data_IF_608639974608
#
_entry.id   IF_608639974608
#
_cell.length_a   1.000
_cell.length_b   1.000
_cell.length_c   1.000
_cell.angle_alpha   90.00
_cell.angle_beta   90.00
_cell.angle_gamma   90.00
#
_symmetry.space_group_name_H-M   'P 1'
#
loop_
_entity.id
_entity.type
_entity.pdbx_description
1 polymer ?
#
# COMPACT_ATOMS: atom_id res chain seq x y z
N UNK A 1 -8.31 -16.35 21.81
CA UNK A 1 -7.46 -17.06 20.36
C UNK A 1 -8.58 -17.50 19.24
N UNK A 2 -9.67 -17.50 19.00
CA UNK A 2 -10.48 -17.89 18.49
C UNK A 2 -10.78 -16.61 16.81
N UNK A 3 -10.32 -15.06 17.36
CA UNK A 3 -10.78 -14.32 16.85
C UNK A 3 -10.12 -14.16 15.87
N UNK A 4 -8.94 -15.23 15.21
CA UNK A 4 -7.47 -15.11 14.22
C UNK A 4 -8.04 -16.11 12.93
N UNK A 5 -8.97 -16.97 12.40
CA UNK A 5 -9.38 -17.39 11.40
C UNK A 5 -10.17 -16.60 10.25
N UNK A 6 -10.54 -15.43 10.65
CA UNK A 6 -10.83 -14.80 9.27
C UNK A 6 -9.92 -13.98 8.43
N UNK A 7 -8.90 -14.67 8.04
CA UNK A 7 -8.10 -13.05 7.03
C UNK A 7 -9.21 -13.43 5.77
N UNK A 8 -10.44 -13.64 5.70
CA UNK A 8 -11.27 -13.92 4.01
C UNK A 8 -12.71 -13.25 4.43
N UNK A 9 -12.77 -11.96 5.09
CA UNK A 9 -13.83 -11.22 5.22
C UNK A 9 -14.18 -10.74 4.21
N UNK A 10 -15.35 -10.80 4.09
CA UNK A 10 -16.39 -10.31 3.05
C UNK A 10 -16.52 -8.75 3.55
N UNK A 11 -16.92 -8.02 2.42
CA UNK A 11 -17.21 -6.79 2.87
C UNK A 11 -18.47 -6.67 2.87
N UNK A 12 -19.05 -5.63 3.48
CA UNK A 12 -20.33 -5.31 3.55
C UNK A 12 -21.44 -5.32 2.21
N UNK A 13 -22.56 -6.00 2.73
CA UNK A 13 -23.49 -5.30 1.49
C UNK A 13 -23.23 -3.50 1.49
N UNK A 14 -23.48 -2.90 2.63
CA UNK A 14 -23.36 -1.44 2.39
C UNK A 14 -22.32 -1.08 1.50
N UNK A 15 -20.83 -1.71 1.81
CA UNK A 15 -19.96 -1.21 1.34
C UNK A 15 -19.47 -1.58 -0.21
N UNK A 16 -20.01 -3.02 -0.39
CA UNK A 16 -20.03 -2.88 -1.47
C UNK A 16 -20.99 -2.07 -2.74
N UNK A 17 -22.14 -1.94 -2.17
CA UNK A 17 -22.94 -1.01 -2.86
C UNK A 17 -22.47 0.55 -3.03
N UNK A 18 -22.11 1.11 -1.92
CA UNK A 18 -21.22 2.07 -1.94
C UNK A 18 -20.03 2.43 -2.91
N UNK A 19 -19.16 1.12 -3.19
CA UNK A 19 -17.86 1.19 -3.95
C UNK A 19 -18.36 0.68 -5.29
N UNK A 20 -19.39 0.58 -5.36
CA UNK A 20 -20.20 0.43 -7.10
C UNK A 20 -20.51 2.00 -7.71
N UNK A 21 -21.10 2.35 -6.68
CA UNK A 21 -21.87 4.50 -7.17
C UNK A 21 -19.93 5.40 -6.69
N UNK A 22 -19.94 4.78 -6.19
CA UNK A 22 -18.57 5.71 -6.20
C UNK A 22 -17.31 5.46 -7.22
N UNK A 23 -17.50 3.87 -7.70
CA UNK A 23 -16.99 3.93 -9.08
C UNK A 23 -17.60 4.16 -10.01
N UNK A 24 -18.47 4.66 -10.17
CA UNK A 24 -18.89 5.08 -11.10
C UNK A 24 -19.09 6.53 -11.57
N UNK A 25 -18.55 7.02 -10.21
CA UNK A 25 -18.92 8.49 -10.39
C UNK A 25 -16.97 8.83 -10.61
N UNK A 26 -16.19 8.04 -10.12
CA UNK A 26 -14.87 8.46 -10.80
C UNK A 26 -14.19 8.11 -12.07
N UNK A 27 -15.49 6.94 -12.69
CA UNK A 27 -15.42 6.93 -14.04
C UNK A 27 -16.15 7.42 -14.76
N UNK A 28 -16.69 9.14 -14.72
CA UNK A 28 -17.63 9.87 -15.46
C UNK A 28 -16.24 10.44 -16.58
N UNK A 29 -16.67 11.05 -17.56
CA UNK A 29 -15.71 11.23 -18.74
C UNK A 29 -14.79 13.00 -18.19
N UNK A 30 -15.47 13.56 -17.97
CA UNK A 30 -15.32 14.93 -17.24
C UNK A 30 -13.90 14.89 -16.02
N UNK A 31 -14.07 13.73 -15.10
CA UNK A 31 -13.28 13.38 -14.07
C UNK A 31 -12.14 12.88 -14.50
N UNK A 32 -12.44 11.73 -15.21
CA UNK A 32 -11.54 11.40 -16.15
C UNK A 32 -10.65 11.53 -16.88
N UNK A 33 -10.98 12.94 -17.95
CA UNK A 33 -10.47 13.77 -18.31
C UNK A 33 -9.75 14.87 -17.46
N UNK A 34 -9.98 15.47 -16.39
CA UNK A 34 -9.04 16.47 -15.64
C UNK A 34 -8.13 15.50 -15.00
N UNK A 35 -8.31 14.10 -14.67
CA UNK A 35 -7.46 13.05 -14.31
C UNK A 35 -6.36 13.29 -15.22
N UNK A 36 -6.64 12.58 -16.33
CA UNK A 36 -5.42 12.62 -17.71
C UNK A 36 -4.78 14.10 -17.91
N UNK A 37 -5.35 15.11 -18.39
CA UNK A 37 -4.66 16.28 -18.73
C UNK A 37 -3.98 16.73 -17.63
N UNK A 38 -3.93 15.74 -16.34
CA UNK A 38 -3.14 16.51 -15.43
C UNK A 38 -1.85 15.90 -15.73
N UNK A 39 -2.23 14.29 -15.98
CA UNK A 39 -1.16 13.43 -15.50
C UNK A 39 0.36 13.28 -16.80
N UNK A 40 -0.67 14.72 -18.15
CA UNK A 40 0.22 14.76 -18.98
C UNK A 40 1.30 16.22 -18.58
N UNK A 41 0.15 17.17 -18.05
CA UNK A 41 1.35 18.59 -16.95
C UNK A 41 2.26 18.30 -16.71
N UNK A 42 1.91 16.51 -15.64
CA UNK A 42 2.88 16.33 -15.00
C UNK A 42 3.84 15.59 -15.67
N UNK A 43 4.20 15.28 -16.49
CA UNK A 43 5.18 14.21 -17.86
C UNK A 43 5.60 15.15 -18.22
N UNK A 44 5.35 17.11 -18.41
CA UNK A 44 5.92 17.34 -19.89
C UNK A 44 6.71 18.33 -18.72
N UNK A 45 6.31 18.79 -17.18
CA UNK A 45 6.34 20.00 -16.50
C UNK A 45 7.26 19.79 -15.55
N UNK A 46 7.49 18.53 -14.93
CA UNK A 46 8.27 18.13 -13.74
C UNK A 46 7.37 18.67 -12.95
N UNK A 47 6.19 19.17 -12.23
CA UNK A 47 5.39 19.13 -11.36
C UNK A 47 5.78 18.66 -9.93
N UNK A 48 6.35 19.62 -9.46
CA UNK A 48 6.71 19.54 -7.62
C UNK A 48 5.56 18.20 -6.96
N UNK A 49 5.86 17.87 -5.84
CA UNK A 49 5.40 16.77 -5.54
C UNK A 49 3.78 17.70 -4.72
N UNK A 50 4.13 18.28 -4.46
CA UNK A 50 2.79 19.31 -3.59
C UNK A 50 2.00 19.34 -4.46
N UNK A 51 1.83 19.86 -5.42
CA UNK A 51 1.25 20.26 -6.41
C UNK A 51 0.18 19.34 -6.77
N UNK A 52 1.42 17.98 -6.91
CA UNK A 52 0.26 16.62 -7.14
C UNK A 52 -0.66 16.20 -5.79
N UNK A 53 -0.04 16.80 -4.59
CA UNK A 53 -1.01 16.55 -3.55
C UNK A 53 -2.56 17.35 -3.63
N UNK A 54 -2.29 19.12 -3.70
CA UNK A 54 -3.53 19.36 -3.95
C UNK A 54 -4.65 19.46 -5.24
N UNK A 55 -3.83 18.92 -6.17
CA UNK A 55 -4.39 18.52 -7.10
C UNK A 55 -5.73 17.32 -7.34
N UNK A 56 -5.02 16.60 -6.18
CA UNK A 56 -5.41 15.14 -6.02
C UNK A 56 -6.81 15.53 -5.15
N UNK A 57 -6.52 16.27 -3.91
CA UNK A 57 -7.78 16.81 -3.15
C UNK A 57 -8.71 17.61 -3.90
N UNK A 58 -7.93 18.59 -4.59
CA UNK A 58 -9.08 19.32 -5.40
C UNK A 58 -10.31 18.39 -6.27
N UNK A 59 -9.98 16.94 -7.24
CA UNK A 59 -10.75 16.06 -7.58
C UNK A 59 -11.32 15.18 -7.15
N UNK A 60 -10.63 15.21 -5.81
CA UNK A 60 -11.45 14.38 -4.77
C UNK A 60 -12.66 15.04 -4.00
N UNK A 61 -12.55 16.16 -4.10
CA UNK A 61 -13.45 17.32 -3.16
C UNK A 61 -14.51 17.52 -4.60
N UNK A 62 -14.46 17.92 -5.46
CA UNK A 62 -15.37 17.64 -6.29
C UNK A 62 -16.14 15.90 -6.94
N UNK A 63 -15.74 15.31 -6.43
CA UNK A 63 -16.46 14.04 -6.36
C UNK A 63 -17.14 13.93 -5.81
N UNK A 64 -16.48 14.04 -4.09
CA UNK A 64 -17.44 14.10 -2.61
C UNK A 64 -18.64 15.20 -3.08
N UNK A 65 -18.66 16.34 -3.93
CA UNK A 65 -19.44 17.00 -3.82
C UNK A 65 -20.74 16.57 -4.60
N UNK A 66 -20.21 15.96 -6.31
CA UNK A 66 -21.30 14.61 -6.89
C UNK A 66 -21.55 13.86 -6.11
N UNK A 67 -21.14 13.27 -5.02
CA UNK A 67 -21.46 11.74 -3.96
C UNK A 67 -22.94 12.73 -2.81
N UNK A 68 -22.16 13.43 -2.67
CA UNK A 68 -23.31 14.48 -1.68
C UNK A 68 -24.47 14.57 -2.19
N UNK A 69 -24.47 15.42 -3.65
CA UNK A 69 -25.61 15.88 -4.41
C UNK A 69 -26.75 14.40 -4.50
N UNK A 70 -25.81 13.13 -4.58
CA UNK A 70 -26.77 12.06 -4.79
C UNK A 70 -28.24 11.70 -4.15
N UNK A 71 -29.59 11.83 -4.71
CA UNK A 71 -30.47 11.58 -3.70
C UNK A 71 -30.61 10.32 -4.07
N UNK A 72 -31.88 9.88 -2.64
CA UNK A 72 -32.36 8.41 -3.57
C UNK A 72 -31.40 6.90 -2.35
N UNK A 73 -30.13 7.37 -1.79
CA UNK A 73 -28.90 6.82 -1.35
C UNK A 73 -29.44 6.64 0.28
N UNK A 74 -29.68 5.34 0.94
CA UNK A 74 -30.00 5.35 2.39
C UNK A 74 -29.03 5.95 3.12
N UNK A 75 -28.82 6.23 4.14
CA UNK A 75 -28.06 7.49 4.87
C UNK A 75 -26.93 6.59 5.50
N UNK A 76 -27.16 4.90 5.34
CA UNK A 76 -25.68 3.93 5.93
C UNK A 76 -24.78 3.99 4.59
N UNK A 77 -25.31 3.93 3.72
CA UNK A 77 -24.81 3.62 2.30
C UNK A 77 -24.06 5.37 2.73
N UNK A 78 -24.45 6.29 2.62
CA UNK A 78 -23.96 8.00 1.79
C UNK A 78 -22.87 8.23 3.03
N UNK A 79 -23.21 7.45 3.98
CA UNK A 79 -22.00 7.70 5.22
C UNK A 79 -20.35 6.80 4.68
N UNK A 80 -21.03 5.67 4.39
CA UNK A 80 -19.64 4.38 3.87
C UNK A 80 -19.14 5.33 2.53
N UNK A 81 -20.13 5.73 1.29
CA UNK A 81 -19.72 6.91 0.13
C UNK A 81 -19.04 7.28 0.77
N UNK A 82 -18.71 8.48 1.68
CA UNK A 82 -18.07 9.26 2.22
C UNK A 82 -16.62 8.89 2.64
N UNK A 83 -16.65 7.75 3.24
CA UNK A 83 -15.33 7.35 3.49
C UNK A 83 -14.57 6.23 2.40
N UNK A 84 -15.07 5.76 1.27
CA UNK A 84 -14.55 5.23 -0.19
C UNK A 84 -14.28 6.14 -0.65
N UNK A 85 -14.42 7.60 -1.11
CA UNK A 85 -14.13 8.01 -2.44
C UNK A 85 -13.00 8.66 -2.39
N UNK A 86 -12.23 8.68 -1.29
CA UNK A 86 -10.93 9.14 -1.15
C UNK A 86 -9.99 8.32 -1.53
N UNK A 87 -10.11 6.74 -0.90
CA UNK A 87 -9.31 5.66 -1.06
C UNK A 87 -9.43 5.39 -2.68
N UNK A 88 -10.65 5.31 -2.78
CA UNK A 88 -10.48 5.27 -4.71
C UNK A 88 -10.03 6.26 -5.34
N UNK A 89 -9.81 7.69 -5.25
CA UNK A 89 -9.12 8.27 -5.49
C UNK A 89 -7.63 8.04 -5.20
N UNK A 90 -7.05 7.79 -4.59
CA UNK A 90 -5.85 7.55 -4.39
C UNK A 90 -5.51 5.98 -5.20
N UNK A 91 -6.09 5.04 -5.32
CA UNK A 91 -5.87 3.91 -5.67
C UNK A 91 -5.41 4.27 -6.93
N UNK A 92 -6.89 5.37 -7.59
CA UNK A 92 -6.26 5.49 -9.42
C UNK A 92 -5.51 6.23 -9.50
N UNK A 93 -4.87 7.42 -8.97
CA UNK A 93 -3.54 7.78 -8.31
C UNK A 93 -2.66 7.24 -8.77
N UNK A 94 -2.66 6.64 -7.65
CA UNK A 94 -1.54 5.01 -7.98
C UNK A 94 -0.96 4.46 -9.01
N UNK A 95 -2.17 3.73 -9.34
CA UNK A 95 -2.29 3.03 -10.41
C UNK A 95 -1.85 3.82 -11.59
N UNK A 96 -2.01 5.11 -11.80
CA UNK A 96 -1.95 5.96 -13.01
C UNK A 96 0.07 6.24 -13.41
N UNK A 97 0.00 6.67 -11.90
CA UNK A 97 1.71 6.97 -11.18
C UNK A 97 2.41 6.14 -12.03
N UNK A 98 2.15 4.84 -11.54
CA UNK A 98 2.93 3.43 -11.35
C UNK A 98 2.45 3.44 -12.63
N UNK A 99 1.99 3.60 -14.09
CA UNK A 99 1.73 3.24 -15.57
C UNK A 99 2.13 4.52 -16.53
N UNK A 100 2.08 5.59 -15.76
CA UNK A 100 2.99 6.56 -16.43
C UNK A 100 4.64 6.42 -16.67
N UNK A 101 5.32 5.46 -15.65
CA UNK A 101 6.69 5.34 -15.66
C UNK A 101 7.08 4.33 -17.05
N UNK A 102 6.08 3.68 -17.66
CA UNK A 102 6.36 3.30 -19.05
C UNK A 102 6.31 4.15 -19.83
N UNK A 103 7.35 4.70 -21.14
CA UNK A 103 7.69 5.24 -21.96
C UNK A 103 6.42 5.81 -22.83
N UNK A 104 5.65 4.29 -23.54
CA UNK A 104 5.10 4.41 -24.80
C UNK A 104 3.20 4.14 -23.85
N UNK A 105 3.07 4.03 -22.58
CA UNK A 105 1.86 4.42 -22.10
C UNK A 105 1.09 5.75 -22.19
N UNK A 106 0.01 5.09 -23.17
CA UNK A 106 -1.21 6.02 -23.40
C UNK A 106 -2.28 6.41 -22.34
N UNK A 107 -2.16 7.45 -21.77
CA UNK A 107 -2.88 7.69 -20.79
C UNK A 107 -4.33 7.53 -20.54
N UNK A 108 -5.07 7.97 -22.36
CA UNK A 108 -6.39 7.12 -22.46
C UNK A 108 -6.96 5.93 -22.20
N UNK A 109 -6.08 4.88 -22.24
CA UNK A 109 -6.69 3.42 -21.63
C UNK A 109 -6.30 2.94 -20.24
N UNK A 110 -6.48 4.53 -19.35
CA UNK A 110 -6.30 4.26 -18.04
C UNK A 110 -7.86 4.44 -17.24
N UNK A 111 -8.79 4.12 -17.75
CA UNK A 111 -10.07 3.52 -17.70
C UNK A 111 -10.16 2.16 -17.23
N UNK A 112 -9.62 2.16 -15.58
CA UNK A 112 -10.18 1.10 -15.12
C UNK A 112 -11.55 0.17 -14.97
N UNK A 113 -11.73 -0.63 -15.49
CA UNK A 113 -12.96 -1.60 -16.06
C UNK A 113 -13.54 -2.15 -14.59
N UNK A 114 -14.32 -1.88 -14.31
CA UNK A 114 -15.54 -2.51 -13.06
C UNK A 114 -14.78 -3.59 -12.71
N UNK A 115 -14.72 -4.58 -13.58
CA UNK A 115 -14.36 -6.06 -12.98
C UNK A 115 -12.98 -6.03 -12.91
N UNK A 116 -12.11 -5.31 -13.06
CA UNK A 116 -10.17 -4.89 -13.18
C UNK A 116 -10.53 -4.52 -10.98
N UNK A 117 -11.53 -4.25 -10.43
CA UNK A 117 -11.22 -4.20 -8.67
C UNK A 117 -11.35 -5.24 -7.86
N UNK A 118 -11.09 -5.08 -6.59
CA UNK A 118 -11.11 -6.00 -5.92
C UNK A 118 -12.35 -6.05 -5.49
N UNK A 119 -12.98 -6.46 -4.84
CA UNK A 119 -14.10 -6.65 -3.96
C UNK A 119 -13.83 -5.48 -2.77
N UNK A 120 -12.86 -5.15 -2.48
CA UNK A 120 -12.17 -4.14 -1.19
C UNK A 120 -12.08 -2.85 -1.71
N UNK A 121 -12.39 -3.09 -2.91
CA UNK A 121 -11.86 -1.36 -3.68
C UNK A 121 -10.66 -1.09 -3.59
N UNK A 122 -9.44 -2.05 -4.29
CA UNK A 122 -8.28 -1.72 -4.42
C UNK A 122 -8.25 -2.15 -5.59
N UNK A 123 -7.32 -1.68 -6.79
CA UNK A 123 -7.17 -2.16 -8.36
C UNK A 123 -6.90 -3.35 -8.31
N UNK A 124 -7.15 -4.48 -9.26
CA UNK A 124 -6.41 -5.81 -9.45
C UNK A 124 -5.48 -5.43 -10.68
N UNK A 125 -4.29 -5.23 -9.91
CA UNK A 125 -3.01 -5.32 -10.73
C UNK A 125 -2.68 -6.06 -11.64
N UNK A 126 -2.69 -7.26 -11.16
CA UNK A 126 -2.28 -8.23 -11.86
C UNK A 126 -3.27 -8.79 -13.17
N UNK A 127 -4.61 -8.45 -13.33
CA UNK A 127 -5.74 -8.54 -14.50
C UNK A 127 -5.66 -7.27 -15.13
N UNK A 128 -5.39 -6.29 -14.99
CA UNK A 128 -4.89 -5.15 -15.69
C UNK A 128 -3.76 -5.09 -16.24
N UNK A 129 -2.99 -5.32 -15.82
CA UNK A 129 -1.64 -5.42 -16.08
C UNK A 129 -1.41 -5.96 -17.91
N UNK A 130 -2.32 -8.00 -17.50
CA UNK A 130 -2.80 -8.88 -18.37
C UNK A 130 -3.45 -7.94 -19.42
N UNK A 131 -4.15 -7.15 -19.03
CA UNK A 131 -5.03 -6.78 -20.18
C UNK A 131 -4.15 -5.79 -21.19
N UNK A 132 -2.81 -4.42 -20.07
CA UNK A 132 -2.55 -3.94 -21.23
C UNK A 132 -1.12 -4.75 -22.09
N UNK A 133 -0.51 -5.90 -21.71
CA UNK A 133 0.47 -6.92 -22.46
C UNK A 133 -0.56 -7.20 -23.20
N UNK A 134 -1.60 -7.80 -23.55
CA UNK A 134 -1.89 -8.61 -24.30
C UNK A 134 -2.64 -7.64 -25.53
N UNK A 135 -3.62 -6.38 -25.32
CA UNK A 135 -3.79 -5.44 -25.97
C UNK A 135 -3.85 -3.71 -26.11
N UNK A 136 -3.24 -3.19 -25.02
CA UNK A 136 -2.78 -2.11 -25.02
C UNK A 136 -1.52 -1.23 -25.76
N UNK A 137 -1.02 -2.41 -25.18
CA UNK A 137 0.71 -1.89 -25.80
C UNK A 137 1.28 -2.24 -27.10
N UNK A 138 1.74 -0.93 -27.95
CA UNK A 138 2.22 -1.39 -29.43
C UNK A 138 3.43 -1.85 -29.51
N UNK A 139 4.28 -1.72 -28.68
CA UNK A 139 5.58 -1.19 -28.53
C UNK A 139 5.64 -3.43 -27.92
N UNK A 140 6.53 -3.73 -28.20
CA UNK A 140 6.84 -5.55 -28.07
C UNK A 140 7.95 -4.89 -26.50
N UNK A 141 8.83 -4.13 -26.79
CA UNK A 141 9.58 -3.73 -25.90
C UNK A 141 9.30 -3.63 -24.73
N UNK A 142 8.28 -2.60 -24.62
CA UNK A 142 7.22 -2.13 -23.31
C UNK A 142 6.54 -3.49 -23.05
N UNK A 143 5.58 -3.87 -23.61
CA UNK A 143 5.07 -5.52 -23.61
C UNK A 143 5.72 -6.14 -22.63
N UNK A 144 7.19 -6.82 -22.77
CA UNK A 144 8.15 -7.52 -22.34
C UNK A 144 8.42 -7.31 -21.34
N UNK A 145 8.81 -5.86 -20.88
CA UNK A 145 9.28 -4.90 -19.99
C UNK A 145 8.43 -5.31 -18.66
N UNK A 146 6.56 -5.02 -18.86
CA UNK A 146 5.69 -5.10 -17.92
C UNK A 146 5.30 -6.36 -17.63
N UNK A 147 5.66 -7.29 -18.44
CA UNK A 147 5.18 -8.99 -18.63
C UNK A 147 6.22 -9.04 -17.17
N UNK A 148 7.60 -8.86 -17.84
CA UNK A 148 8.77 -9.52 -16.68
C UNK A 148 8.25 -8.86 -15.30
N UNK A 149 7.71 -7.63 -15.28
CA UNK A 149 7.75 -7.45 -14.22
C UNK A 149 6.79 -7.91 -13.15
N UNK A 150 5.23 -8.22 -13.65
CA UNK A 150 4.06 -8.67 -13.71
C UNK A 150 4.54 -10.23 -13.66
N UNK A 151 5.69 -11.11 -13.70
CA UNK A 151 5.48 -12.15 -14.02
C UNK A 151 4.67 -13.21 -14.94
N UNK A 152 4.52 -12.21 -15.98
CA UNK A 152 3.67 -13.26 -17.08
C UNK A 152 4.16 -14.21 -18.10
N UNK A 153 4.82 -15.22 -16.88
CA UNK A 153 5.97 -16.58 -18.14
C UNK A 153 5.27 -16.74 -19.41
N UNK A 154 4.14 -17.39 -19.69
CA UNK A 154 3.62 -17.53 -20.95
C UNK A 154 3.62 -15.74 -21.81
N UNK A 155 3.70 -14.87 -21.57
CA UNK A 155 3.31 -13.58 -22.60
C UNK A 155 5.05 -13.41 -22.25
N UNK A 156 6.03 -13.32 -21.59
CA UNK A 156 7.38 -13.22 -21.59
C UNK A 156 7.89 -14.34 -22.44
N UNK A 157 7.78 -15.64 -22.40
CA UNK A 157 8.54 -16.73 -23.32
C UNK A 157 8.23 -16.47 -24.58
N UNK A 158 6.81 -16.00 -24.94
CA UNK A 158 5.70 -15.49 -26.63
C UNK A 158 6.93 -14.43 -27.21
N UNK A 159 7.18 -13.25 -26.28
CA UNK A 159 7.30 -12.21 -26.35
C UNK A 159 9.36 -12.25 -26.61
N UNK A 160 9.42 -13.06 -25.85
CA UNK A 160 11.37 -13.02 -26.17
C UNK A 160 11.76 -13.40 -27.49
N UNK A 161 11.44 -14.35 -28.05
CA UNK A 161 11.67 -14.20 -29.36
C UNK A 161 12.19 -13.19 -30.32
N UNK A 162 11.00 -12.56 -30.29
CA UNK A 162 11.13 -11.17 -30.69
C UNK A 162 11.86 -9.74 -30.73
N UNK A 163 12.62 -10.30 -29.37
CA UNK A 163 13.65 -9.16 -28.73
C UNK A 163 14.89 -9.13 -30.08
N UNK A 164 15.12 -7.91 -30.31
CA UNK A 164 16.84 -7.71 -30.77
C UNK A 164 17.67 -8.48 -30.01
N UNK A 165 19.43 -8.59 -30.27
CA UNK A 165 20.52 -8.75 -29.81
C UNK A 165 20.57 -8.09 -29.08
N UNK A 166 20.75 -6.77 -29.69
CA UNK A 166 20.53 -5.51 -28.65
C UNK A 166 20.05 -5.21 -27.93
N UNK A 167 18.17 -5.07 -27.68
CA UNK A 167 17.17 -5.12 -26.79
C UNK A 167 18.16 -5.87 -25.67
N UNK A 168 17.85 -7.02 -25.84
CA UNK A 168 18.52 -8.18 -24.88
C UNK A 168 19.93 -7.87 -24.29
N UNK A 169 20.72 -7.44 -24.96
CA UNK A 169 22.01 -6.69 -24.34
C UNK A 169 22.24 -5.27 -23.55
N UNK A 170 20.96 -4.56 -24.34
CA UNK A 170 20.73 -3.60 -22.77
C UNK A 170 19.26 -3.93 -21.55
N UNK A 171 19.02 -4.93 -21.81
CA UNK A 171 18.43 -5.37 -20.29
C UNK A 171 19.49 -6.33 -19.83
N UNK A 172 20.76 -6.84 -19.92
CA UNK A 172 21.93 -7.59 -19.03
C UNK A 172 22.96 -6.10 -19.23
N UNK A 173 22.77 -4.95 -19.39
CA UNK A 173 23.71 -4.09 -19.09
C UNK A 173 23.40 -3.59 -17.39
N UNK A 174 25.00 -3.83 -16.88
CA UNK A 174 24.78 -3.48 -15.59
C UNK A 174 24.78 -1.57 -14.71
N UNK A 175 24.06 -1.83 -13.82
CA UNK A 175 23.49 -0.51 -13.38
C UNK A 175 22.37 0.14 -13.68
N UNK A 176 21.66 -0.61 -14.40
CA UNK A 176 19.93 -0.40 -14.57
C UNK A 176 18.98 -1.13 -13.30
N UNK A 177 18.71 -0.44 -12.26
CA UNK A 177 17.68 -1.46 -11.52
C UNK A 177 16.45 -1.97 -12.30
N UNK A 178 16.75 -3.22 -12.84
CA UNK A 178 15.68 -4.06 -13.62
C UNK A 178 15.54 -5.24 -13.40
N UNK A 179 15.48 -5.68 -11.80
CA UNK A 179 16.07 -7.01 -11.76
C UNK A 179 15.18 -8.52 -12.11
N UNK A 180 13.94 -7.75 -11.93
CA UNK A 180 13.32 -8.80 -12.47
C UNK A 180 13.42 -9.26 -13.96
N UNK A 181 13.18 -7.89 -14.96
CA UNK A 181 13.82 -8.62 -16.39
C UNK A 181 15.22 -8.49 -16.61
N UNK A 182 15.99 -8.73 -15.54
CA UNK A 182 17.13 -9.45 -15.80
C UNK A 182 17.04 -11.13 -15.66
N UNK A 183 16.42 -11.47 -14.70
CA UNK A 183 16.04 -12.41 -14.03
C UNK A 183 15.15 -13.27 -15.35
N UNK A 184 14.64 -12.61 -15.94
CA UNK A 184 13.51 -13.47 -16.81
C UNK A 184 14.65 -13.24 -18.30
N UNK A 185 15.77 -12.35 -18.50
CA UNK A 185 16.43 -12.51 -19.85
C UNK A 185 17.79 -13.65 -19.33
N UNK A 186 18.13 -13.32 -18.25
CA UNK A 186 18.96 -14.59 -18.06
C UNK A 186 18.80 -15.77 -18.04
N UNK A 187 17.30 -16.27 -17.38
CA UNK A 187 16.55 -17.32 -17.41
C UNK A 187 16.23 -18.02 -18.55
N UNK A 188 15.76 -17.04 -19.97
CA UNK A 188 15.77 -17.73 -21.05
C UNK A 188 16.41 -17.46 -21.83
N UNK A 189 17.75 -17.22 -21.33
CA UNK A 189 19.10 -17.01 -22.16
C UNK A 189 19.92 -18.81 -21.88
N UNK A 190 19.26 -19.05 -20.68
CA UNK A 190 19.80 -20.29 -20.09
C UNK A 190 21.08 -20.15 -19.26
N UNK A 191 21.43 -18.84 -19.00
CA UNK A 191 22.49 -18.33 -18.22
C UNK A 191 21.82 -17.42 -16.64
N UNK A 192 20.96 -18.46 -15.98
CA UNK A 192 20.71 -18.33 -14.86
C UNK A 192 21.86 -18.13 -13.52
N UNK A 193 22.99 -18.69 -13.87
CA UNK A 193 23.88 -18.36 -13.29
C UNK A 193 24.55 -17.51 -13.23
N UNK A 194 24.70 -16.59 -14.47
CA UNK A 194 25.53 -15.41 -14.12
C UNK A 194 24.75 -14.01 -13.57
N UNK A 195 22.84 -14.72 -13.53
CA UNK A 195 22.07 -13.57 -12.68
C UNK A 195 22.61 -13.78 -11.16
N UNK A 196 23.06 -14.87 -10.56
CA UNK A 196 23.35 -15.38 -8.94
C UNK A 196 24.54 -14.13 -9.14
N UNK A 197 25.09 -14.03 -9.59
CA UNK A 197 26.65 -13.01 -9.53
C UNK A 197 26.01 -11.79 -9.53
N UNK A 198 24.78 -11.33 -9.68
CA UNK A 198 24.58 -9.75 -9.59
C UNK A 198 23.98 -9.27 -8.49
N UNK A 199 23.41 -10.61 -7.38
CA UNK A 199 22.91 -10.74 -6.29
C UNK A 199 24.01 -10.06 -4.93
N UNK A 200 25.29 -10.14 -4.88
CA UNK A 200 26.22 -9.94 -4.28
C UNK A 200 25.88 -8.26 -3.67
N UNK A 201 25.27 -7.50 -4.00
CA UNK A 201 25.36 -6.38 -3.86
C UNK A 201 23.88 -5.80 -3.05
N UNK A 202 23.26 -6.55 -2.94
CA UNK A 202 22.21 -6.35 -2.31
C UNK A 202 22.64 -7.11 -0.70
N UNK A 203 23.19 -8.18 -0.46
CA UNK A 203 23.63 -8.51 0.61
C UNK A 203 24.85 -7.66 1.69
N UNK A 204 25.04 -6.33 1.22
CA UNK A 204 25.85 -5.13 1.97
C UNK A 204 25.29 -5.20 3.37
N UNK A 205 24.15 -5.50 3.90
CA UNK A 205 23.80 -5.51 4.90
C UNK A 205 23.78 -7.09 6.20
N UNK A 206 24.31 -8.02 5.13
CA UNK A 206 24.40 -9.18 6.29
C UNK A 206 24.89 -10.38 5.05
N UNK A 207 26.15 -10.42 5.22
CA UNK A 207 27.03 -11.93 4.43
C UNK A 207 26.53 -13.39 4.09
N UNK A 208 25.99 -13.47 5.75
CA UNK A 208 25.50 -14.81 6.36
C UNK A 208 24.38 -15.39 5.37
N UNK A 209 23.59 -14.36 4.52
CA UNK A 209 22.10 -14.46 3.65
C UNK A 209 22.16 -14.58 2.18
N UNK A 210 22.75 -15.82 2.30
CA UNK A 210 23.08 -15.96 0.66
C UNK A 210 21.33 -16.37 0.14
N UNK A 211 20.57 -15.90 -0.65
CA UNK A 211 19.22 -15.59 -1.38
C UNK A 211 19.59 -17.08 -2.23
N UNK A 212 19.01 -17.92 -2.49
CA UNK A 212 19.13 -18.56 -3.66
C UNK A 212 18.21 -17.07 -4.85
N UNK A 213 18.69 -17.38 -6.22
CA UNK A 213 17.62 -16.80 -7.18
C UNK A 213 16.28 -16.49 -6.88
N UNK A 214 15.48 -17.57 -6.58
CA UNK A 214 14.39 -17.41 -6.63
C UNK A 214 14.18 -16.71 -5.20
N UNK A 215 14.79 -16.47 -4.35
CA UNK A 215 14.43 -16.29 -2.98
C UNK A 215 14.90 -14.65 -3.28
N UNK A 216 15.74 -14.51 -4.13
CA UNK A 216 15.77 -13.18 -4.42
C UNK A 216 15.37 -12.02 -5.46
N UNK A 217 14.53 -13.17 -6.10
CA UNK A 217 13.17 -12.49 -7.05
C UNK A 217 12.25 -12.68 -6.46
N UNK A 218 11.55 -12.99 -5.56
CA UNK A 218 10.49 -12.93 -4.73
C UNK A 218 11.13 -11.46 -3.56
N UNK A 219 11.94 -11.72 -3.11
CA UNK A 219 12.68 -10.48 -2.31
C UNK A 219 12.09 -9.63 -2.99
N UNK A 220 12.69 -9.05 -4.39
CA UNK A 220 12.69 -8.10 -5.22
C UNK A 220 10.87 -7.64 -5.28
N UNK A 221 10.26 -8.41 -5.70
CA UNK A 221 8.62 -8.35 -5.80
C UNK A 221 7.87 -8.05 -4.52
N UNK A 222 8.27 -8.46 -3.79
CA UNK A 222 7.71 -8.25 -2.34
C UNK A 222 8.15 -6.51 -1.58
N UNK A 223 9.68 -6.34 -2.46
CA UNK A 223 9.48 -4.42 -1.65
C UNK A 223 8.85 -3.84 -2.48
N UNK A 224 8.55 -4.15 -3.69
CA UNK A 224 7.93 -3.47 -5.17
C UNK A 224 6.47 -3.42 -4.92
N UNK A 225 6.23 -4.48 -3.37
CA UNK A 225 4.65 -4.62 -3.63
C UNK A 225 3.78 -5.09 -4.60
N UNK A 226 4.60 -5.94 -5.52
CA UNK A 226 4.04 -6.85 -6.78
C UNK A 226 3.42 -8.36 -6.37
N UNK A 227 1.97 -8.07 -5.61
CA UNK A 227 1.50 -9.47 -6.22
C UNK A 227 1.76 -10.50 -7.20
N UNK A 228 1.55 -9.45 -7.88
CA UNK A 228 1.12 -10.72 -8.95
C UNK A 228 3.05 -11.81 -8.87
N UNK A 229 4.13 -10.95 -9.07
CA UNK A 229 4.88 -11.49 -9.30
C UNK A 229 5.62 -12.50 -7.81
N UNK A 230 4.79 -11.80 -6.79
CA UNK A 230 4.80 -12.74 -4.99
C UNK A 230 4.14 -13.84 -5.62
N UNK A 231 3.23 -14.21 -6.00
CA UNK A 231 2.37 -15.45 -6.41
C UNK A 231 3.09 -16.59 -6.82
N UNK A 232 4.05 -15.78 -8.27
CA UNK A 232 4.66 -16.50 -9.04
C UNK A 232 5.81 -17.09 -8.23
N UNK A 233 6.55 -16.53 -7.49
CA UNK A 233 7.84 -16.78 -7.03
C UNK A 233 7.68 -17.79 -5.88
N UNK A 234 6.43 -17.40 -5.08
CA UNK A 234 5.87 -18.11 -4.11
C UNK A 234 6.22 -19.67 -4.01
N UNK A 235 5.24 -19.78 -5.34
CA UNK A 235 5.20 -21.60 -5.65
C UNK A 235 6.75 -22.22 -6.26
N UNK A 236 8.06 -21.41 -5.82
CA UNK A 236 9.32 -21.90 -6.18
C UNK A 236 10.45 -21.70 -4.94
N UNK A 237 9.35 -21.20 -3.55
CA UNK A 237 10.18 -21.30 -2.48
C UNK A 237 9.63 -22.48 -1.90
N UNK A 238 10.89 -23.01 -1.22
CA UNK A 238 10.75 -24.19 -0.28
C UNK A 238 9.86 -23.44 0.78
N UNK A 239 9.39 -24.45 1.35
CA UNK A 239 8.16 -24.27 1.87
C UNK A 239 8.72 -23.45 3.48
N UNK A 240 9.68 -23.98 4.25
CA UNK A 240 10.08 -23.76 5.19
C UNK A 240 10.86 -22.22 4.96
N UNK A 241 11.02 -21.75 3.97
CA UNK A 241 12.20 -20.28 3.65
C UNK A 241 11.07 -19.58 3.58
N UNK A 242 9.49 -19.45 3.44
CA UNK A 242 8.53 -18.93 3.28
C UNK A 242 8.76 -17.53 4.39
N UNK A 243 8.43 -18.06 5.46
CA UNK A 243 8.71 -17.12 6.66
C UNK A 243 9.59 -16.55 7.20
N UNK A 244 10.43 -17.22 7.31
CA UNK A 244 12.01 -16.48 7.25
C UNK A 244 12.56 -15.13 6.22
N UNK A 245 11.64 -15.89 4.59
CA UNK A 245 12.06 -14.59 4.08
C UNK A 245 11.32 -13.50 3.99
N UNK A 246 9.97 -13.72 4.30
CA UNK A 246 8.93 -12.77 4.91
C UNK A 246 9.54 -11.75 6.03
N UNK A 247 10.08 -12.47 7.47
CA UNK A 247 10.56 -11.69 8.43
C UNK A 247 11.74 -11.03 8.20
N UNK A 248 12.63 -11.52 7.12
CA UNK A 248 14.02 -10.86 6.94
C UNK A 248 13.44 -9.61 6.30
N UNK A 249 12.80 -9.65 5.36
CA UNK A 249 12.01 -8.67 4.49
C UNK A 249 11.53 -7.31 5.12
N UNK A 250 10.73 -7.91 6.14
CA UNK A 250 10.00 -6.83 7.41
C UNK A 250 10.86 -6.07 8.21
N UNK A 251 12.41 -7.11 8.43
CA UNK A 251 12.77 -6.32 9.18
C UNK A 251 13.79 -5.34 8.35
N UNK A 252 14.24 -5.46 7.13
CA UNK A 252 14.75 -4.50 6.31
C UNK A 252 13.75 -3.09 5.91
N UNK A 253 12.49 -3.31 5.84
CA UNK A 253 11.66 -2.41 5.23
C UNK A 253 11.72 -1.35 5.76
N UNK A 254 11.66 -1.17 7.04
CA UNK A 254 12.13 0.43 7.48
C UNK A 254 13.19 1.22 7.42
N UNK A 255 13.91 0.68 7.38
CA UNK A 255 15.53 1.13 6.83
C UNK A 255 15.25 1.95 5.56
N UNK A 256 14.52 1.26 4.73
CA UNK A 256 14.76 2.15 3.19
C UNK A 256 13.63 2.79 3.53
N UNK A 257 12.59 2.89 4.01
CA UNK A 257 11.61 3.91 4.30
C UNK A 257 11.48 4.91 5.30
N UNK A 258 12.04 4.59 6.57
CA UNK A 258 12.54 5.93 7.48
C UNK A 258 13.49 7.08 7.04
N UNK A 259 14.82 6.18 6.25
CA UNK A 259 15.24 7.16 5.56
C UNK A 259 14.70 8.36 4.77
N UNK A 260 13.28 7.72 3.86
CA UNK A 260 12.07 8.60 3.50
C UNK A 260 11.39 9.16 3.80
N UNK A 261 11.48 8.75 5.59
CA UNK A 261 10.07 9.82 6.09
C UNK A 261 9.97 10.93 6.29
N UNK A 262 11.47 11.37 6.71
CA UNK A 262 12.04 12.47 7.06
C UNK A 262 11.99 13.53 5.48
N UNK A 263 11.54 13.32 4.58
CA UNK A 263 12.18 13.53 3.01
C UNK A 263 10.50 13.92 2.65
N UNK A 264 9.73 15.07 3.24
CA UNK A 264 8.14 14.89 2.70
C UNK A 264 7.91 14.66 1.63
N UNK A 265 8.71 14.92 0.60
CA UNK A 265 9.06 15.44 -0.70
C UNK A 265 8.93 14.52 -1.77
N UNK A 266 9.81 13.22 -1.43
CA UNK A 266 10.66 11.90 -2.53
C UNK A 266 9.88 10.76 -2.94
N UNK A 267 9.08 10.21 -1.90
CA UNK A 267 8.31 9.12 -1.82
C UNK A 267 7.05 9.28 -2.57
N UNK A 268 6.98 8.50 -3.75
CA UNK A 268 5.51 8.26 -4.02
C UNK A 268 4.49 7.70 -3.99
N UNK A 269 3.90 8.07 -2.86
CA UNK A 269 2.24 6.81 -2.43
C UNK A 269 2.36 5.37 -2.97
N UNK A 270 2.08 5.22 -4.22
CA UNK A 270 1.90 4.29 -4.93
C UNK A 270 2.45 2.80 -4.49
N UNK A 271 3.60 2.87 -4.22
CA UNK A 271 4.95 1.79 -4.08
C UNK A 271 4.17 1.52 -2.24
N UNK A 272 3.38 2.29 -1.31
CA UNK A 272 3.16 1.87 -0.48
C UNK A 272 1.57 1.07 -0.40
N UNK A 273 0.25 1.03 -1.48
CA UNK A 273 -0.70 0.27 -1.82
C UNK A 273 -0.41 -0.63 -2.18
N UNK A 274 0.40 -1.07 -3.00
CA UNK A 274 0.93 -2.05 -3.57
C UNK A 274 1.13 -3.29 -2.70
N UNK A 275 2.45 -2.58 -1.55
CA UNK A 275 2.64 -3.12 -0.61
C UNK A 275 1.77 -4.09 0.46
N UNK A 276 0.60 -2.82 1.02
CA UNK A 276 -0.76 -3.47 1.51
C UNK A 276 -1.32 -4.59 1.22
N UNK A 277 -1.66 -4.71 -0.09
CA UNK A 277 -2.02 -5.36 -0.72
C UNK A 277 -0.86 -7.02 -0.73
N UNK A 278 -0.19 -6.94 -1.24
CA UNK A 278 0.63 -7.74 -0.83
C UNK A 278 0.77 -8.33 0.16
N UNK A 279 1.51 -7.46 1.45
CA UNK A 279 1.51 -8.43 3.10
C UNK A 279 0.41 -9.03 3.74
N UNK A 280 -0.83 -8.13 3.00
CA UNK A 280 -2.07 -8.84 3.16
C UNK A 280 -2.30 -10.60 2.43
N UNK A 281 -2.20 -10.43 0.92
CA UNK A 281 -1.87 -11.82 0.75
C UNK A 281 -1.56 -12.66 1.20
N UNK A 282 0.54 -11.99 1.74
CA UNK A 282 1.23 -13.29 2.45
C UNK A 282 0.74 -13.48 3.43
N UNK A 283 0.37 -12.62 4.39
CA UNK A 283 -0.18 -12.94 5.60
C UNK A 283 -1.49 -14.32 5.92
N UNK A 284 -2.25 -13.94 4.68
CA UNK A 284 -3.29 -15.30 4.30
C UNK A 284 -2.62 -16.47 4.12
N UNK A 285 -1.53 -16.54 3.67
CA UNK A 285 -0.59 -17.65 2.82
C UNK A 285 0.03 -18.35 4.18
N UNK A 286 -0.22 -18.10 5.28
CA UNK A 286 1.03 -18.41 6.53
C UNK A 286 -0.34 -18.97 7.54
N UNK A 287 -0.06 -20.38 8.12
CA UNK A 287 -0.48 -20.80 9.20
C UNK A 287 -0.93 -20.35 9.96
N UNK A 288 -1.40 -20.82 10.82
CA UNK A 288 -1.79 -19.67 12.30
C UNK A 288 -0.75 -19.09 12.97
N UNK A 289 0.10 -19.96 13.36
CA UNK A 289 1.49 -20.02 13.79
C UNK A 289 2.61 -19.46 13.67
N UNK A 290 2.94 -19.27 12.09
CA UNK A 290 3.69 -18.75 11.59
C UNK A 290 3.28 -17.25 11.48
N UNK A 291 2.04 -17.04 10.70
CA UNK A 291 1.54 -15.87 11.45
C UNK A 291 1.60 -14.98 12.38
N UNK A 292 1.46 -15.93 13.90
CA UNK A 292 1.46 -14.84 14.90
C UNK A 292 3.18 -14.91 14.81
N UNK A 293 3.74 -16.07 14.64
CA UNK A 293 5.41 -15.33 14.75
C UNK A 293 5.95 -14.09 13.72
N UNK A 294 5.44 -13.78 12.87
CA UNK A 294 5.14 -12.47 12.14
C UNK A 294 4.86 -11.40 12.43
N UNK A 295 3.47 -11.62 13.16
CA UNK A 295 2.80 -10.73 14.12
C UNK A 295 3.77 -9.70 14.97
N UNK A 296 4.59 -10.77 15.71
CA UNK A 296 4.64 -10.30 17.02
C UNK A 296 6.29 -9.79 16.51
N UNK A 297 6.95 -10.28 15.80
CA UNK A 297 8.11 -9.91 15.59
C UNK A 297 8.16 -8.76 14.89
N UNK A 298 7.51 -8.20 14.13
CA UNK A 298 7.13 -7.07 12.83
C UNK A 298 6.12 -6.09 13.17
N UNK A 299 5.43 -6.53 14.69
CA UNK A 299 4.32 -5.82 14.57
C UNK A 299 4.23 -4.33 14.03
N UNK A 300 5.42 -3.65 15.09
CA UNK A 300 5.27 -2.40 13.96
C UNK A 300 4.76 -2.22 12.74
N UNK A 301 5.96 -2.61 11.86
CA UNK A 301 5.46 -2.51 10.22
C UNK A 301 4.14 -3.34 9.93
N UNK A 302 3.30 -4.56 10.60
CA UNK A 302 2.34 -4.60 10.05
C UNK A 302 1.49 -3.40 10.42
N UNK A 303 1.55 -3.49 11.46
CA UNK A 303 0.66 -1.79 12.14
C UNK A 303 0.46 -0.58 10.91
N UNK A 304 1.49 -0.47 10.65
CA UNK A 304 1.96 1.07 9.86
C UNK A 304 0.89 0.33 8.43
N UNK A 305 1.25 -0.51 8.05
CA UNK A 305 0.57 -1.05 6.70
C UNK A 305 -0.60 -1.33 6.58
N UNK A 306 -1.22 -1.67 7.79
CA UNK A 306 -2.73 -1.61 7.47
C UNK A 306 -3.51 -0.59 8.56
N UNK A 307 -3.29 0.20 8.51
CA UNK A 307 -3.84 1.48 8.78
C UNK A 307 -4.26 2.35 7.94
N UNK A 308 -4.11 2.33 6.75
CA UNK A 308 -4.91 2.84 5.65
C UNK A 308 -6.34 1.87 5.31
N UNK A 309 -7.28 2.76 4.72
CA UNK A 309 -8.40 2.09 4.33
C UNK A 309 -8.21 1.85 2.83
N UNK A 310 -8.89 0.06 2.45
CA UNK A 310 -9.83 -0.57 3.10
C UNK A 310 -9.53 -1.49 4.46
N UNK A 311 -8.12 -1.47 4.36
CA UNK A 311 -7.17 -2.65 5.72
C UNK A 311 -7.60 -2.49 7.05
N UNK A 312 -7.74 -1.07 7.23
CA UNK A 312 -7.93 -0.97 8.56
C UNK A 312 -9.18 -1.49 9.31
N UNK A 313 -10.03 -1.56 8.85
CA UNK A 313 -11.60 -2.40 8.61
C UNK A 313 -10.88 -3.93 9.05
N UNK A 314 -10.90 -4.56 8.00
CA UNK A 314 -10.36 -5.67 7.96
C UNK A 314 -9.30 -6.58 9.60
N UNK A 315 -8.20 -5.39 9.34
CA UNK A 315 -7.33 -5.48 10.48
C UNK A 315 -7.37 -5.33 11.82
N UNK A 316 -8.83 -3.83 12.08
CA UNK A 316 -8.98 -3.90 13.49
C UNK A 316 -8.99 -4.36 14.64
N UNK A 317 -9.32 -5.54 14.79
CA UNK A 317 -9.41 -6.90 15.23
C UNK A 317 -7.38 -7.16 15.96
N UNK A 318 -6.67 -7.47 14.84
CA UNK A 318 -5.33 -7.34 15.28
C UNK A 318 -4.72 -5.78 15.36
N UNK A 319 -5.34 -5.36 15.03
CA UNK A 319 -4.63 -3.95 15.53
C UNK A 319 -4.67 -3.72 16.60
N UNK A 320 -5.97 -3.86 17.38
CA UNK A 320 -6.21 -3.64 19.05
C UNK A 320 -5.23 -4.61 20.09
N UNK A 321 -4.51 -5.77 19.45
CA UNK A 321 -3.80 -6.64 20.23
C UNK A 321 -2.56 -5.98 19.78
N UNK A 322 -2.41 -5.61 18.52
CA UNK A 322 -0.57 -5.73 18.09
C UNK A 322 -0.31 -4.00 19.37
N UNK A 323 -0.79 -3.14 18.88
CA UNK A 323 -1.12 -2.21 19.90
C UNK A 323 -0.57 -2.07 21.41
N UNK A 324 -0.68 -2.83 21.87
CA UNK A 324 -0.55 -3.16 23.27
C UNK A 324 0.49 -3.69 23.60
N UNK A 325 1.27 -4.64 22.37
CA UNK A 325 2.75 -5.01 22.21
C UNK A 325 3.36 -4.02 22.33
N UNK A 326 3.08 -2.97 21.48
CA UNK A 326 4.51 -1.97 20.82
C UNK A 326 4.61 -1.03 22.17
N UNK A 327 6.25 -1.27 22.21
CA UNK A 327 6.79 0.16 23.00
C UNK A 327 6.17 1.38 22.67
N UNK A 328 6.07 2.22 23.76
CA UNK A 328 5.43 3.35 23.64
C UNK A 328 5.89 4.48 22.34
N UNK A 329 7.10 4.43 22.35
CA UNK A 329 7.86 5.46 21.44
C UNK A 329 7.06 5.00 19.97
N UNK A 330 6.43 3.32 19.88
CA UNK A 330 6.55 3.02 18.08
C UNK A 330 5.24 2.97 18.20
N UNK A 331 4.82 2.98 19.63
CA UNK A 331 3.00 4.05 19.64
C UNK A 331 3.02 5.27 19.08
N UNK A 332 3.34 5.92 19.79
CA UNK A 332 3.67 7.41 19.36
C UNK A 332 4.05 7.73 17.97
N UNK A 333 4.73 6.85 17.32
CA UNK A 333 5.12 7.34 16.03
C UNK A 333 3.78 6.47 14.94
N UNK A 334 3.27 5.60 15.39
CA UNK A 334 1.73 5.36 14.76
C UNK A 334 0.89 6.42 14.73
N UNK A 335 0.76 7.04 16.21
CA UNK A 335 -0.54 8.10 16.45
C UNK A 335 0.01 9.21 15.61
N UNK A 336 1.47 9.89 15.39
CA UNK A 336 1.90 11.07 14.69
C UNK A 336 2.06 10.80 13.24
N UNK A 337 1.54 9.47 12.62
CA UNK A 337 1.33 9.40 11.49
C UNK A 337 0.18 9.40 10.81
N UNK A 338 -0.72 8.92 11.78
CA UNK A 338 -2.17 9.43 11.91
C UNK A 338 -2.96 10.57 11.93
N UNK A 339 -1.95 11.62 12.61
CA UNK A 339 -2.45 12.84 12.66
C UNK A 339 -2.24 13.18 11.31
N UNK A 340 -0.75 13.11 10.75
CA UNK A 340 0.20 13.76 9.56
C UNK A 340 -1.04 13.45 8.39
N UNK A 341 -1.03 11.60 8.30
CA UNK A 341 -2.41 11.28 7.41
C UNK A 341 -3.64 12.40 7.39
N UNK A 342 -4.05 12.45 8.47
CA UNK A 342 -5.25 13.12 8.64
C UNK A 342 -5.18 14.93 7.86
N UNK A 343 -4.04 15.45 8.47
CA UNK A 343 -3.85 16.62 8.26
C UNK A 343 -3.63 16.81 6.64
N UNK A 344 -3.22 15.83 5.91
CA UNK A 344 -2.45 15.79 4.52
C UNK A 344 -3.96 15.51 3.69
N UNK A 345 -4.50 14.91 4.09
CA UNK A 345 -5.88 14.60 3.48
C UNK A 345 -7.37 14.92 3.99
N UNK A 346 -7.89 15.92 4.62
CA UNK A 346 -8.96 16.14 5.06
C UNK A 346 -9.77 14.67 5.56
N UNK A 347 -9.72 13.71 6.41
CA UNK A 347 -9.60 12.22 6.34
C UNK A 347 -11.01 11.86 7.13
N UNK A 348 -11.76 12.43 8.03
CA UNK A 348 -12.66 11.78 8.95
C UNK A 348 -12.58 10.18 9.85
N UNK A 349 -11.97 9.62 9.09
CA UNK A 349 -11.36 8.39 9.67
C UNK A 349 -9.94 8.22 10.34
N UNK A 350 -9.39 9.00 10.32
CA UNK A 350 -7.65 8.71 11.12
C UNK A 350 -8.39 9.71 12.44
N UNK A 351 -9.52 10.36 12.62
CA UNK A 351 -9.98 10.50 13.71
C UNK A 351 -10.33 9.57 15.02
N UNK A 352 -10.92 9.09 14.25
CA UNK A 352 -11.37 7.79 14.30
C UNK A 352 -10.36 6.66 15.28
N UNK A 353 -9.52 6.33 13.97
CA UNK A 353 -9.21 5.14 13.93
C UNK A 353 -7.75 5.76 15.05
N UNK A 354 -7.27 7.07 15.11
CA UNK A 354 -6.52 7.76 16.53
C UNK A 354 -7.24 6.90 17.60
N UNK A 355 -8.67 7.34 17.77
CA UNK A 355 -9.14 7.22 19.23
C UNK A 355 -9.00 6.17 19.18
N UNK A 356 -9.47 5.11 18.25
CA UNK A 356 -9.57 3.68 18.75
C UNK A 356 -8.40 3.24 19.09
N UNK A 357 -7.13 3.52 18.27
CA UNK A 357 -6.03 3.14 18.88
C UNK A 357 -4.88 3.15 19.95
N UNK A 358 -5.43 4.95 20.88
CA UNK A 358 -4.97 5.45 21.59
C UNK A 358 -5.86 4.89 22.94
N UNK A 359 -7.12 4.53 22.90
CA UNK A 359 -8.05 3.99 23.69
C UNK A 359 -7.49 2.81 24.05
N UNK A 360 -6.96 2.05 23.17
CA UNK A 360 -6.34 0.54 23.21
C UNK A 360 -4.99 0.23 23.62
N UNK A 361 -4.44 1.36 23.96
CA UNK A 361 -2.80 1.54 24.71
C UNK A 361 -3.40 0.89 25.91
N UNK A 362 -2.05 0.47 26.68
CA UNK A 362 -1.60 0.11 27.91
C UNK A 362 -1.93 1.64 28.85
N UNK A 363 -2.32 1.83 29.76
CA UNK A 363 -2.49 3.15 30.80
C UNK A 363 -0.90 3.75 30.60
N UNK A 364 0.02 2.91 31.51
CA UNK A 364 1.29 3.93 31.12
C UNK A 364 1.99 4.20 29.97
N UNK A 365 1.59 3.66 28.96
CA UNK A 365 2.04 4.42 27.49
C UNK A 365 1.11 5.30 27.29
N UNK A 366 -0.09 5.64 27.80
CA UNK A 366 -0.66 6.68 27.22
C UNK A 366 -0.20 8.45 28.36
N UNK A 367 0.02 7.64 29.48
CA UNK A 367 1.33 8.59 30.13
C UNK A 367 2.03 8.88 29.30
N UNK A 368 3.11 8.05 29.29
CA UNK A 368 4.35 8.64 28.51
C UNK A 368 4.10 9.26 27.02
N UNK A 369 2.64 8.98 26.58
CA UNK A 369 2.52 9.53 25.26
C UNK A 369 2.06 10.72 25.06
N UNK A 370 1.12 11.22 26.38
CA UNK A 370 0.76 12.46 26.92
C UNK A 370 1.67 13.72 27.01
N UNK A 371 2.80 12.85 28.29
CA UNK A 371 4.15 13.52 28.88
C UNK A 371 4.64 14.27 27.87
N UNK A 372 4.39 13.87 26.22
CA UNK A 372 5.73 14.47 24.87
C UNK A 372 5.09 15.79 24.52
N UNK A 373 5.95 16.30 25.18
CA UNK A 373 5.23 17.89 24.47
C UNK A 373 5.60 18.08 22.97
N UNK A 374 6.11 17.37 22.32
CA UNK A 374 5.86 17.60 20.66
C UNK A 374 4.96 16.44 20.31
N UNK A 375 4.79 15.92 20.61
CA UNK A 375 3.50 15.09 19.89
C UNK A 375 2.00 16.34 20.57
N UNK A 376 2.11 16.92 21.54
CA UNK A 376 0.79 17.34 21.90
C UNK A 376 0.69 18.70 21.11
N UNK A 377 2.13 19.61 20.64
CA UNK A 377 1.92 20.40 20.17
C UNK A 377 1.46 20.27 18.91
N UNK A 378 1.89 18.66 17.98
CA UNK A 378 1.77 18.32 17.08
C UNK A 378 -0.29 18.23 17.02
N UNK A 379 -0.70 17.82 17.74
CA UNK A 379 -2.28 17.24 18.36
C UNK A 379 -2.80 18.91 18.46
N UNK A 380 -2.89 19.05 19.47
CA UNK A 380 -3.57 20.58 19.64
C UNK A 380 -3.12 22.00 18.53
N UNK A 381 -2.37 21.87 17.35
CA UNK A 381 -2.54 23.04 16.42
C UNK A 381 -3.71 22.38 15.46
N UNK A 382 -4.46 21.60 15.61
CA UNK A 382 -5.63 20.87 14.83
C UNK A 382 -6.96 20.80 15.69
N UNK A 383 -8.03 21.82 15.06
CA UNK A 383 -9.39 21.67 15.95
C UNK A 383 -9.81 20.46 16.47
N UNK A 384 -9.65 19.85 15.50
CA UNK A 384 -10.03 18.16 15.37
C UNK A 384 -9.53 17.71 16.47
N UNK A 385 -8.18 17.84 16.49
CA UNK A 385 -7.56 17.03 17.31
C UNK A 385 -7.15 18.08 18.83
N UNK A 386 -8.02 18.91 19.07
CA UNK A 386 -7.82 19.91 20.65
C UNK A 386 -9.08 19.24 20.66
N UNK A 387 -10.35 19.34 19.93
CA UNK A 387 -11.19 18.66 20.92
C UNK A 387 -11.00 17.27 21.40
N UNK A 388 -10.39 16.44 20.39
CA UNK A 388 -10.20 15.17 20.90
C UNK A 388 -9.42 15.15 22.37
N UNK A 389 -8.69 16.05 22.25
CA UNK A 389 -7.33 16.41 23.31
C UNK A 389 -8.46 16.28 25.10
N UNK A 390 -9.14 17.29 24.66
CA UNK A 390 -10.18 17.68 25.66
C UNK A 390 -11.20 16.75 25.95
N UNK A 391 -11.69 15.78 24.90
CA UNK A 391 -12.12 14.30 25.02
C UNK A 391 -11.60 13.34 25.77
N UNK A 392 -10.07 13.04 25.58
CA UNK A 392 -9.17 12.19 26.41
C UNK A 392 -9.19 12.68 27.63
N UNK A 393 -8.46 14.09 27.74
CA UNK A 393 -8.59 15.25 29.06
C UNK A 393 -10.07 14.23 30.32
N UNK A 394 -11.29 14.79 29.55
CA UNK A 394 -12.53 14.78 30.05
C UNK A 394 -12.51 13.03 30.66
N UNK A 395 -12.15 12.10 29.61
CA UNK A 395 -12.60 10.75 29.75
C UNK A 395 -11.73 10.21 30.85
N UNK A 396 -10.06 10.79 31.07
CA UNK A 396 -9.42 10.58 32.17
C UNK A 396 -10.00 11.09 33.65
N UNK A 397 -10.55 12.07 33.75
CA UNK A 397 -10.88 12.62 34.95
C UNK A 397 -12.18 11.62 35.09
N UNK A 398 -13.22 11.95 34.28
CA UNK A 398 -14.25 10.29 34.53
C UNK A 398 -14.29 9.33 35.37
N UNK A 399 -12.77 9.01 34.73
CA UNK A 399 -12.40 7.27 35.06
C UNK A 399 -11.16 7.49 36.50
N UNK A 400 -11.23 8.64 36.42
CA UNK A 400 -10.17 8.76 38.17
C UNK A 400 -11.30 9.05 38.92
N UNK A 401 -12.54 10.31 38.85
CA UNK A 401 -13.61 9.56 39.50
C UNK A 401 -14.25 8.30 39.86
N UNK A 402 -14.28 7.59 39.13
CA UNK A 402 -14.74 6.03 39.02
C UNK A 402 -14.02 5.52 39.97
N UNK A 403 -12.78 5.55 39.80
CA UNK A 403 -11.49 4.60 40.79
C UNK A 403 -11.61 5.35 42.12
N UNK A 404 -12.18 6.62 42.57
CA UNK A 404 -11.57 7.09 43.99
C UNK A 404 -13.11 6.50 44.87
N UNK A 405 -14.24 6.74 43.63
CA UNK A 405 -15.31 6.36 44.00
C UNK A 405 -15.39 4.73 44.56
N UNK A 406 -14.82 4.21 43.85
CA UNK A 406 -14.25 2.55 43.85
C UNK A 406 -13.86 2.05 45.26
N UNK A 407 -12.97 2.63 45.93
CA UNK A 407 -11.97 2.69 46.99
C UNK A 407 -13.08 3.53 48.40
#
# INVERSE_FOLDING_TARGET
MKVMEDFNAIPSLCFLIAFQIIFIVWNRNDIMRSITEWLNIHREKGVPAHEIYRMQEDITSYVQEIVASLEGIPPIVKSEMADIVFSIGRHIKAWKCFSSTYPNFNIEYLKIPVNHWTVYGTVNTKRHSELFVKDSLKNYIDRYIMACDNCFEEIIVELFPSLTSEDKAKFLAVGEPKELINYWTYRLSGDLSSFSNLIPGYHIYKPEYRYSVHQFAFSVTLLNGNKSGIEYFLKYLPPNDFEYVLCNHLYFFPHRRIAGINDENNFPEPLHEHFTDALYFLLSKLNKTQRMNVLNKHSFIVLLTFLRYPFYGIFSKYIKILIKKLPWYFTLIILNRICTLEKKNAHFFGLKLFEDLFFNCPQNQKVDIMGNEDFLKLVLNDEQFFNLHERIRKAEENYHVKNIVSL
#
